data_IF_096014243017
#
_entry.id   IF_096014243017
#
_cell.length_a   1.000
_cell.length_b   1.000
_cell.length_c   1.000
_cell.angle_alpha   90.00
_cell.angle_beta   90.00
_cell.angle_gamma   90.00
#
_symmetry.space_group_name_H-M   'P 1'
#
loop_
_entity.id
_entity.type
_entity.pdbx_description
1 polymer ?
#
# COMPACT_ATOMS: atom_id res chain seq x y z
N UNK A 1 3.27 17.01 11.21
CA UNK A 1 2.98 15.45 11.06
C UNK A 1 1.61 15.19 10.82
N UNK A 2 1.15 14.88 9.93
CA UNK A 2 0.03 14.78 8.79
C UNK A 2 -1.11 14.27 9.02
N UNK A 3 -2.12 13.98 9.09
CA UNK A 3 -3.35 13.27 10.47
C UNK A 3 -3.89 12.54 8.80
N UNK A 4 -3.87 12.75 7.57
CA UNK A 4 -3.73 12.12 6.96
C UNK A 4 -2.67 10.65 6.82
N UNK A 5 -3.43 8.89 7.12
CA UNK A 5 -2.97 7.83 7.51
C UNK A 5 -1.32 8.22 6.94
N UNK A 6 -0.43 8.14 7.43
CA UNK A 6 0.83 7.26 7.16
C UNK A 6 1.25 6.62 6.30
N UNK A 7 1.84 6.85 5.12
CA UNK A 7 2.40 5.95 4.02
C UNK A 7 2.69 4.61 4.99
N UNK A 8 2.19 3.43 3.92
CA UNK A 8 2.67 2.25 4.53
C UNK A 8 3.77 2.37 3.83
N UNK A 9 4.84 1.83 4.75
CA UNK A 9 6.04 2.00 4.13
C UNK A 9 6.06 0.25 4.31
N UNK A 10 6.53 -0.10 3.26
CA UNK A 10 6.65 -1.86 2.51
C UNK A 10 8.31 -1.44 2.81
N UNK A 11 9.02 -2.82 4.04
CA UNK A 11 10.12 -2.70 3.65
C UNK A 11 10.70 -3.85 2.86
N UNK A 12 9.72 -4.77 2.27
CA UNK A 12 10.23 -5.60 1.60
C UNK A 12 9.60 -5.64 -0.09
N UNK A 13 9.14 -4.03 -0.08
CA UNK A 13 8.67 -3.46 -1.71
C UNK A 13 9.76 -3.54 -2.33
N UNK A 14 10.77 -4.11 -2.40
CA UNK A 14 12.02 -4.45 -3.19
C UNK A 14 11.61 -5.65 -4.07
N UNK A 15 10.69 -6.27 -3.54
CA UNK A 15 10.22 -7.65 -4.21
C UNK A 15 8.62 -7.66 -5.13
N UNK A 16 8.37 -6.42 -4.90
CA UNK A 16 6.91 -6.03 -5.97
C UNK A 16 6.91 -6.19 -7.15
N UNK A 17 8.09 -5.60 -7.56
CA UNK A 17 8.47 -5.31 -8.95
C UNK A 17 8.53 -6.59 -10.03
N UNK A 18 8.19 -7.89 -9.27
CA UNK A 18 7.93 -8.76 -10.14
C UNK A 18 6.89 -9.66 -9.32
N UNK A 19 6.22 -10.31 -10.20
CA UNK A 19 5.46 -11.23 -9.49
C UNK A 19 6.13 -12.66 -8.98
N UNK A 20 4.99 -12.86 -8.34
CA UNK A 20 5.94 -14.22 -8.13
C UNK A 20 5.98 -15.65 -9.12
N UNK A 21 5.54 -15.56 -9.99
CA UNK A 21 5.68 -15.96 -11.47
C UNK A 21 7.54 -16.00 -12.23
N UNK A 22 7.48 -14.53 -11.70
CA UNK A 22 8.85 -14.08 -12.60
C UNK A 22 9.97 -14.71 -12.16
N UNK A 23 9.82 -14.08 -10.48
CA UNK A 23 10.73 -15.01 -9.60
C UNK A 23 10.88 -16.21 -9.50
N UNK A 24 10.11 -16.97 -9.56
CA UNK A 24 10.49 -18.46 -10.16
C UNK A 24 11.34 -18.77 -11.57
N UNK A 25 10.58 -18.18 -12.79
CA UNK A 25 10.58 -18.29 -13.72
C UNK A 25 12.85 -17.91 -14.00
N UNK A 26 12.77 -16.88 -13.27
CA UNK A 26 14.55 -16.38 -13.28
C UNK A 26 14.98 -17.50 -12.56
N UNK A 27 14.83 -18.16 -11.33
CA UNK A 27 15.39 -19.50 -10.47
C UNK A 27 15.74 -20.41 -11.49
N UNK A 28 14.04 -20.79 -12.04
CA UNK A 28 14.44 -22.00 -12.92
C UNK A 28 15.61 -21.85 -13.87
N UNK A 29 15.48 -20.93 -14.85
CA UNK A 29 16.21 -20.11 -16.24
C UNK A 29 17.74 -19.99 -15.28
N UNK A 30 18.12 -20.66 -14.43
CA UNK A 30 19.84 -20.40 -14.13
C UNK A 30 20.24 -21.56 -13.96
N UNK A 31 19.63 -22.99 -13.48
CA UNK A 31 20.11 -23.95 -14.14
C UNK A 31 19.76 -24.32 -15.50
N UNK A 32 18.76 -24.02 -15.97
CA UNK A 32 18.62 -24.20 -17.52
C UNK A 32 20.14 -23.95 -18.23
N UNK A 33 20.33 -22.62 -18.00
CA UNK A 33 21.24 -21.67 -18.74
C UNK A 33 22.83 -22.49 -18.49
N UNK A 34 23.02 -23.39 -17.11
CA UNK A 34 24.15 -23.88 -16.54
C UNK A 34 24.28 -25.12 -17.45
N UNK A 35 22.80 -25.90 -17.64
CA UNK A 35 22.69 -26.81 -18.53
C UNK A 35 23.08 -26.99 -19.52
N UNK A 36 22.70 -25.52 -21.02
CA UNK A 36 23.38 -25.58 -21.96
C UNK A 36 24.53 -24.75 -22.06
N UNK A 37 25.21 -24.49 -21.09
CA UNK A 37 26.85 -24.34 -21.22
C UNK A 37 27.36 -25.64 -21.25
N UNK A 38 26.92 -26.48 -20.32
CA UNK A 38 27.66 -27.80 -20.69
C UNK A 38 27.18 -28.86 -21.79
N UNK A 39 25.87 -28.52 -22.17
CA UNK A 39 25.59 -29.59 -23.28
C UNK A 39 25.62 -28.64 -25.20
N UNK A 40 25.65 -27.97 -24.82
CA UNK A 40 26.06 -27.08 -26.50
C UNK A 40 27.69 -26.93 -26.96
N UNK A 41 28.21 -27.33 -25.84
CA UNK A 41 29.35 -27.42 -26.90
C UNK A 41 30.02 -28.88 -26.98
N UNK A 42 29.71 -30.03 -26.40
CA UNK A 42 29.20 -31.54 -26.88
C UNK A 42 28.26 -31.75 -27.98
N UNK A 43 27.32 -30.93 -28.10
CA UNK A 43 26.39 -31.08 -29.12
C UNK A 43 26.63 -31.06 -30.13
N UNK A 44 27.34 -29.30 -30.56
CA UNK A 44 27.23 -28.34 -31.75
C UNK A 44 29.15 -28.54 -31.80
N UNK A 45 29.71 -28.56 -31.02
CA UNK A 45 31.01 -27.64 -31.09
C UNK A 45 32.44 -28.67 -31.02
N UNK A 46 31.99 -29.90 -31.36
CA UNK A 46 33.20 -31.07 -31.37
C UNK A 46 34.33 -31.04 -30.45
N UNK A 47 33.77 -29.94 -29.16
CA UNK A 47 34.73 -29.88 -27.45
C UNK A 47 35.05 -31.43 -26.76
N UNK A 48 36.15 -31.51 -27.48
CA UNK A 48 36.70 -32.52 -26.25
C UNK A 48 35.86 -33.01 -24.88
N UNK A 49 35.03 -33.54 -24.43
CA UNK A 49 34.04 -32.80 -23.08
C UNK A 49 35.20 -32.73 -22.13
N UNK A 50 35.71 -31.91 -21.24
CA UNK A 50 35.94 -31.77 -20.17
C UNK A 50 35.04 -31.39 -19.58
N UNK A 51 34.80 -32.03 -18.25
CA UNK A 51 33.68 -31.72 -16.93
C UNK A 51 34.24 -30.73 -16.05
N UNK A 52 35.92 -30.92 -16.29
CA UNK A 52 36.78 -29.51 -15.91
C UNK A 52 36.43 -28.50 -16.07
N UNK A 53 35.53 -28.04 -14.97
CA UNK A 53 35.02 -26.15 -14.59
C UNK A 53 33.79 -26.02 -14.83
N UNK A 54 32.46 -26.67 -14.34
CA UNK A 54 31.66 -26.67 -14.06
C UNK A 54 30.94 -25.32 -12.72
N UNK A 55 31.98 -25.34 -12.28
CA UNK A 55 32.51 -24.08 -10.73
C UNK A 55 32.75 -22.66 -11.69
N UNK A 56 33.21 -22.97 -12.46
CA UNK A 56 33.71 -21.40 -13.53
C UNK A 56 32.59 -21.54 -14.85
N UNK A 57 32.07 -22.39 -14.98
CA UNK A 57 30.47 -22.34 -16.06
C UNK A 57 29.44 -21.53 -14.74
N UNK A 58 29.01 -21.78 -13.83
CA UNK A 58 27.96 -21.50 -12.60
C UNK A 58 28.32 -19.91 -12.14
N UNK A 59 30.05 -19.71 -11.57
CA UNK A 59 30.21 -18.74 -11.37
C UNK A 59 30.28 -17.82 -12.48
N UNK A 60 30.14 -17.76 -13.49
CA UNK A 60 29.91 -17.06 -15.00
C UNK A 60 28.63 -16.45 -14.78
N UNK A 61 27.70 -17.38 -14.85
CA UNK A 61 26.48 -17.49 -15.13
C UNK A 61 25.52 -16.85 -14.05
N UNK A 62 26.62 -16.88 -12.54
CA UNK A 62 26.03 -16.28 -11.43
C UNK A 62 26.48 -14.58 -11.63
N UNK A 63 27.79 -14.43 -12.29
CA UNK A 63 28.20 -12.95 -12.51
C UNK A 63 27.60 -12.47 -13.01
N UNK A 64 27.20 -12.48 -14.66
CA UNK A 64 26.16 -11.93 -15.17
C UNK A 64 24.87 -11.61 -14.79
N UNK A 65 24.35 -12.47 -13.95
CA UNK A 65 23.22 -11.99 -13.21
C UNK A 65 23.55 -10.72 -12.16
N UNK A 66 24.67 -10.86 -11.51
CA UNK A 66 24.98 -9.99 -10.94
C UNK A 66 25.57 -8.76 -11.10
N UNK A 67 25.61 -8.75 -12.56
CA UNK A 67 26.18 -7.79 -13.20
C UNK A 67 27.52 -7.32 -12.86
N UNK A 68 27.82 -8.40 -12.73
CA UNK A 68 29.86 -8.60 -12.43
C UNK A 68 30.96 -8.72 -13.70
N UNK A 69 31.66 -8.43 -13.82
CA UNK A 69 32.91 -9.14 -14.70
C UNK A 69 33.29 -10.62 -14.67
N UNK A 70 33.03 -10.95 -15.74
CA UNK A 70 33.28 -12.34 -16.60
C UNK A 70 34.61 -12.63 -17.12
N UNK A 71 35.42 -13.56 -16.18
CA UNK A 71 37.08 -13.96 -16.86
C UNK A 71 36.66 -14.60 -17.95
N UNK A 72 36.26 -14.50 -18.82
CA UNK A 72 35.90 -15.81 -20.02
C UNK A 72 37.34 -16.52 -20.06
N UNK A 73 37.61 -18.00 -20.11
CA UNK A 73 38.72 -18.35 -20.33
C UNK A 73 39.02 -18.77 -21.54
N UNK A 74 40.57 -17.99 -22.26
CA UNK A 74 40.63 -18.58 -23.66
C UNK A 74 40.43 -19.66 -24.38
N UNK A 75 40.31 -20.96 -23.21
CA UNK A 75 39.49 -21.87 -24.15
C UNK A 75 38.34 -22.33 -24.35
N UNK A 76 37.98 -21.13 -24.19
CA UNK A 76 35.81 -21.19 -24.31
C UNK A 76 35.81 -21.29 -26.10
N UNK A 77 34.88 -21.86 -26.46
CA UNK A 77 34.21 -22.10 -27.79
C UNK A 77 33.21 -21.13 -27.98
N UNK A 78 33.49 -20.61 -29.56
CA UNK A 78 32.11 -19.45 -30.22
C UNK A 78 30.95 -19.70 -29.55
N UNK A 79 30.24 -21.45 -29.15
CA UNK A 79 29.06 -21.33 -28.63
C UNK A 79 28.84 -20.96 -27.43
N UNK A 80 30.29 -21.02 -26.52
CA UNK A 80 29.62 -20.85 -25.47
C UNK A 80 29.51 -19.55 -25.06
N UNK A 81 30.55 -19.11 -25.80
CA UNK A 81 30.36 -17.03 -25.82
C UNK A 81 29.41 -16.93 -26.15
N UNK A 82 28.50 -16.92 -27.35
CA UNK A 82 27.58 -16.80 -27.71
C UNK A 82 26.07 -17.13 -27.10
N UNK A 83 26.16 -18.49 -26.36
CA UNK A 83 25.61 -18.61 -25.20
C UNK A 83 25.35 -17.51 -24.07
N UNK A 84 26.63 -16.92 -23.81
CA UNK A 84 26.81 -16.27 -22.57
C UNK A 84 26.44 -14.56 -22.93
N UNK A 85 26.62 -14.26 -24.30
CA UNK A 85 26.28 -13.12 -24.44
C UNK A 85 24.82 -13.07 -25.00
N UNK A 86 24.40 -14.43 -24.85
CA UNK A 86 22.51 -14.06 -24.84
C UNK A 86 21.98 -14.09 -23.76
N UNK A 87 22.48 -14.86 -22.78
CA UNK A 87 22.61 -14.42 -21.59
C UNK A 87 22.87 -13.23 -20.44
N UNK A 88 23.64 -12.37 -21.25
CA UNK A 88 23.91 -11.36 -20.98
C UNK A 88 22.68 -10.25 -21.39
N UNK A 89 22.41 -10.26 -22.58
CA UNK A 89 21.22 -9.41 -23.07
C UNK A 89 20.04 -9.58 -22.50
N UNK A 90 19.63 -11.10 -21.93
CA UNK A 90 18.31 -11.19 -21.31
C UNK A 90 18.54 -10.61 -19.77
N UNK A 91 19.39 -10.92 -19.00
CA UNK A 91 19.97 -10.72 -17.49
C UNK A 91 19.93 -8.66 -17.79
N UNK A 92 20.20 -8.14 -18.64
CA UNK A 92 20.64 -6.54 -19.12
C UNK A 92 19.24 -6.22 -19.29
N UNK A 93 18.28 -6.68 -19.85
CA UNK A 93 16.46 -6.33 -19.99
C UNK A 93 16.24 -6.71 -18.62
N UNK A 94 15.97 -7.72 -18.31
CA UNK A 94 15.99 -7.87 -16.90
C UNK A 94 15.55 -6.99 -15.65
N UNK A 95 17.11 -6.83 -15.33
CA UNK A 95 17.42 -5.77 -14.83
C UNK A 95 16.95 -4.33 -14.74
N UNK A 96 16.60 -3.96 -16.07
CA UNK A 96 16.90 -2.54 -16.31
C UNK A 96 15.08 -2.46 -16.51
N UNK A 97 13.99 -3.53 -16.88
CA UNK A 97 12.59 -4.01 -16.76
C UNK A 97 12.51 -3.37 -14.81
N UNK A 98 13.20 -4.12 -14.04
CA UNK A 98 13.35 -4.73 -12.49
C UNK A 98 13.46 -2.57 -12.23
N UNK A 99 13.95 -2.35 -12.45
CA UNK A 99 14.47 -0.81 -12.10
C UNK A 99 13.52 -0.01 -12.21
N UNK A 100 13.11 -0.08 -13.51
CA UNK A 100 12.39 0.56 -14.14
C UNK A 100 10.79 0.42 -13.38
N UNK A 101 10.44 -0.48 -12.93
CA UNK A 101 8.96 -1.20 -12.22
C UNK A 101 9.15 -0.83 -10.96
N UNK A 102 10.02 -0.75 -10.06
CA UNK A 102 11.03 -0.37 -8.55
C UNK A 102 10.63 1.17 -8.75
N UNK A 103 11.44 2.00 -9.59
CA UNK A 103 10.65 3.28 -9.95
C UNK A 103 10.10 3.65 -10.05
N UNK A 104 8.72 3.46 -10.92
CA UNK A 104 7.38 3.44 -10.66
C UNK A 104 6.69 2.93 -9.72
N UNK A 105 6.77 2.16 -8.86
CA UNK A 105 6.38 1.80 -7.59
C UNK A 105 6.93 2.77 -6.27
N UNK A 106 8.02 3.34 -6.50
CA UNK A 106 8.42 3.93 -5.34
C UNK A 106 7.97 5.71 -5.60
N UNK A 107 7.89 5.87 -7.24
CA UNK A 107 6.63 7.34 -7.08
C UNK A 107 5.75 7.74 -7.10
N UNK A 108 5.15 6.34 -7.21
CA UNK A 108 3.44 6.60 -6.84
C UNK A 108 3.03 5.78 -5.36
N UNK A 109 3.11 6.93 -3.83
CA UNK A 109 2.71 6.47 -3.13
C UNK A 109 1.46 6.30 -3.07
N UNK A 110 0.42 5.32 -2.38
CA UNK A 110 -1.20 5.23 -2.06
C UNK A 110 -1.78 5.23 -0.68
N UNK A 111 -2.10 6.54 -0.35
CA UNK A 111 -2.59 6.61 1.08
C UNK A 111 -3.80 5.70 1.68
N UNK A 112 -3.01 4.88 2.15
CA UNK A 112 -4.13 3.77 2.59
C UNK A 112 -5.37 4.51 3.36
N UNK A 113 -6.34 4.58 3.11
CA UNK A 113 -7.78 5.36 3.05
C UNK A 113 -8.45 4.05 4.02
N UNK A 114 -8.64 3.23 5.33
CA UNK A 114 -8.68 1.68 5.76
C UNK A 114 -10.32 1.94 6.14
N UNK A 115 -11.12 3.08 6.45
CA UNK A 115 -12.74 2.93 6.10
C UNK A 115 -13.35 3.87 5.10
N UNK A 116 -13.88 3.14 3.82
CA UNK A 116 -14.47 3.92 3.08
C UNK A 116 -15.81 3.58 2.91
N UNK A 117 -16.05 2.50 3.91
CA UNK A 117 -18.00 1.95 3.84
C UNK A 117 -17.94 2.28 5.46
N UNK A 118 -19.32 1.89 5.62
CA UNK A 118 -20.11 1.38 6.89
C UNK A 118 -19.94 0.15 7.76
N UNK A 119 -19.96 -0.64 6.58
CA UNK A 119 -19.08 -1.95 6.84
C UNK A 119 -18.19 -1.94 7.21
N UNK A 120 -16.70 -1.05 6.87
CA UNK A 120 -15.52 -1.19 7.16
C UNK A 120 -15.71 -0.38 8.90
N UNK A 121 -16.39 0.28 9.12
CA UNK A 121 -16.52 0.30 10.63
C UNK A 121 -17.20 -0.58 11.62
N UNK A 122 -17.76 -1.22 11.09
CA UNK A 122 -18.44 -2.55 11.83
C UNK A 122 -16.75 -3.28 11.94
N UNK A 123 -16.66 -3.91 10.99
CA UNK A 123 -15.25 -4.66 10.80
C UNK A 123 -13.87 -4.26 11.80
N UNK A 124 -13.74 -3.12 11.42
CA UNK A 124 -12.25 -2.56 12.07
C UNK A 124 -12.82 -2.34 13.35
N UNK A 125 -11.71 -2.17 14.61
CA UNK A 125 -12.15 -1.38 16.01
C UNK A 125 -12.08 -0.45 15.92
N UNK A 126 -12.77 0.69 15.53
CA UNK A 126 -12.76 1.66 15.68
C UNK A 126 -14.11 2.49 16.18
N UNK A 127 -14.12 3.56 17.30
CA UNK A 127 -15.05 4.02 18.08
C UNK A 127 -15.54 4.96 16.73
N UNK A 128 -17.31 4.87 16.45
CA UNK A 128 -17.92 5.74 15.82
C UNK A 128 -18.97 6.71 16.94
N UNK A 129 -18.68 8.20 16.08
CA UNK A 129 -18.47 9.14 17.23
C UNK A 129 -20.17 9.94 16.35
N UNK A 130 -21.36 10.41 16.70
CA UNK A 130 -22.51 11.20 16.42
C UNK A 130 -23.04 11.85 17.06
N UNK A 131 -23.97 12.66 16.56
CA UNK A 131 -24.79 14.09 17.06
C UNK A 131 -25.87 13.18 18.19
N UNK A 132 -25.46 13.52 19.13
CA UNK A 132 -26.52 12.79 19.99
C UNK A 132 -28.50 13.51 20.03
N UNK A 133 -29.21 12.84 19.88
CA UNK A 133 -30.50 13.51 18.82
C UNK A 133 -30.56 13.23 17.63
N UNK A 134 -29.49 12.78 16.90
CA UNK A 134 -29.56 13.16 15.35
C UNK A 134 -30.54 12.38 14.85
N UNK A 135 -31.13 12.69 13.63
CA UNK A 135 -31.59 11.34 12.59
C UNK A 135 -31.11 10.28 12.15
N UNK A 136 -29.74 10.44 12.02
CA UNK A 136 -29.07 9.44 12.29
C UNK A 136 -29.21 7.94 12.83
N UNK A 137 -28.48 8.94 14.06
CA UNK A 137 -28.99 7.98 15.04
C UNK A 137 -30.09 7.60 15.45
N UNK A 138 -31.50 8.05 15.42
CA UNK A 138 -32.68 7.13 15.86
C UNK A 138 -32.65 6.47 14.32
N UNK A 139 -32.21 6.44 13.32
CA UNK A 139 -32.38 5.83 12.21
C UNK A 139 -31.60 3.64 12.53
N UNK A 140 -30.61 4.06 13.11
CA UNK A 140 -29.82 3.32 13.26
C UNK A 140 -30.08 2.77 14.43
N UNK A 141 -30.70 3.25 15.60
CA UNK A 141 -31.51 2.42 16.90
C UNK A 141 -32.95 2.04 16.72
N UNK A 142 -33.44 2.23 15.32
CA UNK A 142 -34.97 1.85 14.89
C UNK A 142 -34.69 0.55 13.98
N UNK A 143 -33.60 0.72 13.17
CA UNK A 143 -33.38 -0.13 12.30
C UNK A 143 -33.09 -1.98 13.08
N UNK A 144 -34.58 -2.64 12.22
CA UNK A 144 -34.58 -4.21 12.81
C UNK A 144 -33.59 -5.61 12.43
N UNK A 145 -32.74 -5.05 11.22
CA UNK A 145 -31.81 -5.92 10.72
C UNK A 145 -31.09 -5.34 10.00
N UNK A 146 -29.70 -6.01 9.70
CA UNK A 146 -29.01 -5.82 8.47
C UNK A 146 -27.57 -4.54 9.01
N UNK A 147 -26.97 -3.76 8.33
CA UNK A 147 -26.10 -2.79 8.51
C UNK A 147 -26.55 -2.03 9.45
N UNK A 148 -27.03 -1.45 9.35
CA UNK A 148 -27.57 -0.19 10.22
C UNK A 148 -27.92 -0.51 11.81
N UNK A 149 -28.45 -1.98 11.96
CA UNK A 149 -28.36 -2.66 13.11
C UNK A 149 -27.45 -2.96 13.59
N UNK A 150 -26.36 -3.49 13.11
CA UNK A 150 -25.15 -3.83 13.14
C UNK A 150 -24.45 -2.57 14.23
N UNK A 151 -24.54 -1.32 13.96
CA UNK A 151 -23.78 -0.39 14.08
C UNK A 151 -24.44 0.71 15.42
N UNK A 152 -26.22 0.03 15.54
CA UNK A 152 -26.72 0.16 16.57
C UNK A 152 -26.14 -0.48 18.12
N UNK A 153 -25.26 -1.70 17.50
CA UNK A 153 -25.04 -3.03 18.47
C UNK A 153 -23.66 -2.22 18.38
N UNK A 154 -22.91 -1.41 18.12
CA UNK A 154 -21.40 -0.83 18.43
C UNK A 154 -21.93 -0.23 19.91
N UNK A 155 -22.98 0.71 19.92
CA UNK A 155 -23.39 1.23 21.13
C UNK A 155 -23.33 0.01 22.42
N UNK A 156 -23.91 -1.21 21.87
CA UNK A 156 -23.61 -2.14 23.60
C UNK A 156 -22.42 -2.68 23.52
N UNK A 157 -21.17 -2.55 22.82
CA UNK A 157 -19.90 -2.88 22.65
C UNK A 157 -18.86 -1.66 23.42
N UNK A 158 -19.74 -0.84 23.76
CA UNK A 158 -19.33 1.07 23.86
C UNK A 158 -18.14 1.52 22.82
N UNK A 159 -18.30 0.99 21.79
CA UNK A 159 -17.51 1.64 20.04
C UNK A 159 -18.78 2.83 19.50
N UNK A 160 -19.78 2.93 20.30
CA UNK A 160 -20.35 4.09 19.86
C UNK A 160 -20.45 5.15 21.20
N UNK A 161 -19.97 6.10 20.54
CA UNK A 161 -19.76 7.40 21.19
C UNK A 161 -21.06 8.31 20.69
N UNK A 162 -22.09 9.17 22.03
CA UNK A 162 -22.94 10.14 21.21
C UNK A 162 -22.69 12.01 22.36
N UNK A 163 -22.38 12.71 21.18
CA UNK A 163 -21.97 13.67 21.99
C UNK A 163 -22.44 15.00 21.07
N UNK A 164 -22.98 15.64 22.47
CA UNK A 164 -23.34 16.98 21.81
C UNK A 164 -23.18 17.40 20.32
N UNK A 165 -23.72 18.11 19.40
CA UNK A 165 -23.71 18.93 18.19
C UNK A 165 -22.70 20.01 18.42
N UNK A 166 -22.51 20.85 19.42
CA UNK A 166 -21.84 22.09 19.64
C UNK A 166 -20.32 21.25 20.29
N UNK A 167 -20.22 19.93 20.93
CA UNK A 167 -19.12 19.49 21.06
C UNK A 167 -18.12 18.96 20.14
N UNK A 168 -18.92 18.50 19.06
CA UNK A 168 -18.53 18.20 17.66
C UNK A 168 -17.34 18.53 17.46
N UNK A 169 -17.06 19.59 17.43
CA UNK A 169 -15.94 20.03 16.71
C UNK A 169 -15.04 19.78 16.75
N UNK A 170 -14.93 20.03 18.70
CA UNK A 170 -13.95 19.83 19.52
C UNK A 170 -13.29 18.15 19.37
N UNK A 171 -14.40 17.29 19.12
CA UNK A 171 -14.28 15.59 19.08
C UNK A 171 -13.72 15.43 17.91
N UNK A 172 -13.63 16.17 16.63
CA UNK A 172 -13.29 16.50 15.82
C UNK A 172 -11.45 16.48 15.73
N UNK A 173 -11.52 17.17 16.47
CA UNK A 173 -9.29 17.98 16.69
C UNK A 173 -9.13 16.95 18.08
N UNK A 174 -9.68 16.52 18.52
CA UNK A 174 -8.89 15.54 19.42
C UNK A 174 -9.33 13.74 19.84
N UNK A 175 -10.45 13.30 18.98
CA UNK A 175 -10.94 11.84 19.04
C UNK A 175 -10.39 11.45 17.44
N UNK A 176 -11.02 12.63 16.29
CA UNK A 176 -11.04 11.64 14.88
C UNK A 176 -9.64 12.03 14.61
N UNK A 177 -8.72 13.19 15.15
CA UNK A 177 -7.01 13.71 14.58
C UNK A 177 -6.35 12.13 14.95
N UNK A 178 -6.72 11.71 16.25
CA UNK A 178 -6.07 10.42 16.63
C UNK A 178 -5.71 9.23 15.57
N UNK A 179 -6.71 8.78 14.84
CA UNK A 179 -6.73 8.10 14.17
C UNK A 179 -8.01 6.93 14.57
N UNK A 180 -8.47 6.66 15.82
CA UNK A 180 -9.02 5.70 16.22
C UNK A 180 -10.69 5.67 16.31
N UNK A 181 -11.20 6.74 16.13
CA UNK A 181 -11.96 7.71 15.95
C UNK A 181 -12.86 8.00 14.18
N UNK A 182 -14.02 7.64 14.36
CA UNK A 182 -14.70 8.45 13.03
C UNK A 182 -15.50 8.72 13.42
N UNK A 183 -15.77 10.11 12.67
CA UNK A 183 -17.27 10.76 13.00
C UNK A 183 -18.36 10.46 11.80
N UNK A 184 -19.47 10.43 12.32
CA UNK A 184 -20.78 10.09 11.27
C UNK A 184 -21.65 11.70 11.22
N UNK A 185 -21.15 12.21 10.60
CA UNK A 185 -22.36 13.63 10.12
C UNK A 185 -22.90 13.71 8.58
N UNK A 186 -24.01 14.68 8.68
CA UNK A 186 -23.95 14.81 6.95
C UNK A 186 -23.17 15.75 5.93
N UNK A 187 -22.74 14.78 4.73
CA UNK A 187 -21.98 15.63 3.83
C UNK A 187 -21.63 17.45 4.56
N UNK A 188 -22.67 18.53 3.91
CA UNK A 188 -22.38 19.58 4.56
C UNK A 188 -21.54 20.23 5.34
N UNK A 189 -21.92 19.18 6.71
CA UNK A 189 -21.50 19.62 7.69
C UNK A 189 -20.20 19.31 8.23
N UNK A 190 -19.45 18.19 7.63
CA UNK A 190 -18.33 17.59 7.59
C UNK A 190 -17.58 18.49 6.84
N UNK A 191 -17.64 19.14 5.26
CA UNK A 191 -17.27 19.96 4.64
C UNK A 191 -17.01 20.89 5.24
N UNK A 192 -18.13 21.80 6.19
CA UNK A 192 -17.61 23.18 6.32
C UNK A 192 -16.81 22.99 7.48
N UNK A 193 -16.87 21.91 8.39
CA UNK A 193 -15.62 22.01 9.40
C UNK A 193 -14.64 21.35 9.09
N UNK A 194 -14.18 20.70 7.88
CA UNK A 194 -12.54 20.51 7.14
C UNK A 194 -12.24 21.72 6.61
N UNK A 195 -13.13 22.49 5.89
CA UNK A 195 -13.32 23.63 5.79
C UNK A 195 -12.58 24.68 6.53
N UNK A 196 -13.22 24.58 7.90
CA UNK A 196 -12.79 25.48 8.61
C UNK A 196 -11.59 25.62 9.27
N UNK A 197 -11.56 23.93 9.09
CA UNK A 197 -9.97 23.68 10.14
C UNK A 197 -8.90 23.24 9.17
N UNK A 198 -9.00 23.32 8.07
CA UNK A 198 -8.10 23.91 6.96
C UNK A 198 -7.35 25.60 6.62
N UNK A 199 -8.86 26.26 7.04
CA UNK A 199 -8.52 27.95 6.80
C UNK A 199 -7.76 27.92 8.22
N UNK A 200 -7.54 27.32 9.23
CA UNK A 200 -7.07 27.93 10.60
C UNK A 200 -5.79 27.05 10.56
N UNK A 201 -5.34 26.22 10.32
CA UNK A 201 -3.75 25.14 10.30
C UNK A 201 -3.52 24.86 9.21
N UNK A 202 -3.91 25.25 7.83
CA UNK A 202 -3.13 25.20 6.11
C UNK A 202 -3.04 23.82 5.98
N UNK A 203 -3.33 22.86 6.57
CA UNK A 203 -3.61 21.37 6.14
C UNK A 203 -4.37 20.74 6.40
N UNK A 204 -4.72 19.72 5.20
CA UNK A 204 -5.39 18.78 5.12
C UNK A 204 -5.66 17.03 5.77
N UNK A 205 -5.75 17.25 7.24
CA UNK A 205 -5.47 16.20 7.92
C UNK A 205 -6.62 15.07 7.97
N UNK A 206 -7.82 15.57 7.37
CA UNK A 206 -8.99 14.78 7.53
C UNK A 206 -9.34 14.09 6.24
N UNK A 207 -10.10 12.71 5.68
CA UNK A 207 -10.28 12.43 4.22
C UNK A 207 -12.03 12.40 4.64
N UNK A 208 -12.44 12.35 3.24
CA UNK A 208 -13.97 12.00 3.63
C UNK A 208 -14.69 10.44 2.82
N UNK A 209 -15.22 9.53 3.54
CA UNK A 209 -15.38 8.55 3.12
C UNK A 209 -16.40 8.31 1.96
N UNK A 210 -15.89 7.39 0.54
CA UNK A 210 -16.89 7.44 -0.55
C UNK A 210 -18.42 6.78 -0.32
N UNK A 211 -18.20 6.10 0.64
CA UNK A 211 -19.97 5.39 0.97
C UNK A 211 -20.91 6.52 1.56
N UNK A 212 -22.31 6.50 0.73
CA UNK A 212 -22.92 7.31 1.56
C UNK A 212 -23.52 6.60 1.75
N UNK A 213 -24.22 6.35 2.66
CA UNK A 213 -25.48 5.74 3.62
C UNK A 213 -26.86 6.28 4.02
N UNK A 214 -26.98 7.40 4.20
CA UNK A 214 -28.10 8.07 4.53
C UNK A 214 -28.14 9.38 3.42
N UNK A 215 -29.54 9.21 3.33
CA UNK A 215 -29.72 10.73 2.16
C UNK A 215 -30.38 11.85 3.42
N UNK A 216 -29.96 12.79 3.94
CA UNK A 216 -30.02 13.93 4.26
C UNK A 216 -31.16 14.81 3.77
N UNK A 217 -32.63 15.21 4.32
CA UNK A 217 -33.15 16.81 3.80
C UNK A 217 -33.17 17.48 4.14
N UNK A 218 -32.89 18.71 4.12
CA UNK A 218 -33.20 19.93 4.65
C UNK A 218 -34.23 20.48 4.09
N UNK A 219 -35.68 21.46 5.27
CA UNK A 219 -36.62 21.96 4.76
C UNK A 219 -36.93 22.82 6.17
N UNK A 220 -37.94 23.74 5.78
CA UNK A 220 -38.44 24.77 6.58
C UNK A 220 -39.65 24.12 7.38
N UNK A 221 -39.60 23.85 8.65
CA UNK A 221 -40.45 23.57 9.38
C UNK A 221 -41.73 25.02 9.59
N UNK A 222 -42.47 24.76 9.57
CA UNK A 222 -44.34 25.49 9.95
C UNK A 222 -45.16 24.80 10.65
N UNK A 223 -45.69 26.07 11.28
CA UNK A 223 -47.07 25.02 12.04
C UNK A 223 -48.15 24.94 11.03
N UNK A 224 -48.56 23.32 11.15
CA UNK A 224 -49.69 22.56 10.72
C UNK A 224 -50.75 23.36 9.94
N UNK A 225 -51.05 23.60 8.83
CA UNK A 225 -52.12 23.94 8.74
C UNK A 225 -52.15 25.44 8.26
N UNK A 226 -50.81 26.42 8.58
CA UNK A 226 -50.69 27.57 8.13
C UNK A 226 -50.86 27.87 6.57
N UNK A 227 -51.59 29.11 6.52
CA UNK A 227 -51.64 29.66 5.48
C UNK A 227 -50.01 30.10 4.52
N UNK A 228 -48.92 30.30 5.34
CA UNK A 228 -47.78 30.84 5.08
C UNK A 228 -47.13 29.52 4.22
N UNK A 229 -47.24 28.57 4.63
CA UNK A 229 -46.77 27.08 3.28
C UNK A 229 -47.19 27.55 2.29
N UNK A 230 -48.73 27.45 2.12
CA UNK A 230 -49.06 27.64 0.89
C UNK A 230 -48.49 28.05 -0.24
N UNK A 231 -47.90 29.77 0.29
CA UNK A 231 -47.36 30.70 -0.47
C UNK A 231 -46.18 30.66 -0.53
N UNK A 232 -45.15 29.49 1.06
CA UNK A 232 -43.76 29.69 1.22
C UNK A 232 -42.98 28.61 -0.38
N UNK A 233 -43.70 27.56 -0.03
CA UNK A 233 -43.07 25.99 -0.68
C UNK A 233 -43.12 26.59 -2.31
N UNK A 234 -43.77 27.14 -3.00
CA UNK A 234 -43.81 27.21 -4.27
C UNK A 234 -42.53 28.19 -4.74
N UNK A 235 -42.53 28.84 -3.97
CA UNK A 235 -41.07 29.82 -3.79
C UNK A 235 -39.56 29.09 -3.17
N UNK A 236 -40.11 28.08 -2.39
CA UNK A 236 -38.42 27.67 -1.68
C UNK A 236 -38.32 26.24 -3.10
N UNK A 237 -39.39 25.76 -3.59
CA UNK A 237 -39.00 24.88 -4.91
C UNK A 237 -38.74 25.86 -6.12
N UNK A 238 -39.15 26.63 -6.41
CA UNK A 238 -38.23 27.60 -7.36
C UNK A 238 -36.83 28.37 -6.79
N UNK A 239 -36.42 28.63 -5.80
CA UNK A 239 -35.03 28.79 -5.58
C UNK A 239 -34.25 27.88 -5.34
N UNK A 240 -35.09 26.54 -4.85
CA UNK A 240 -34.29 25.37 -5.10
C UNK A 240 -33.68 24.51 -6.70
N UNK A 241 -34.58 24.88 -7.47
CA UNK A 241 -34.70 24.64 -8.85
C UNK A 241 -33.70 25.75 -9.70
N UNK A 242 -33.92 27.01 -9.44
CA UNK A 242 -32.49 27.96 -9.76
C UNK A 242 -31.14 27.55 -9.56
N UNK A 243 -30.99 26.63 -8.16
CA UNK A 243 -29.94 26.32 -8.02
C UNK A 243 -28.63 27.64 -7.09
N UNK A 244 -29.58 28.01 -6.68
CA UNK A 244 -29.16 29.47 -5.35
C UNK A 244 -28.34 29.02 -4.43
N UNK A 245 -28.83 27.71 -3.64
CA UNK A 245 -28.41 27.14 -2.80
C UNK A 245 -27.15 26.72 -2.87
N UNK A 246 -27.24 26.20 -4.05
CA UNK A 246 -25.93 25.36 -4.04
C UNK A 246 -24.76 26.71 -4.29
N UNK A 247 -25.05 27.42 -5.34
CA UNK A 247 -24.48 28.71 -5.17
C UNK A 247 -23.74 29.77 -4.25
N UNK A 248 -24.44 29.31 -3.12
CA UNK A 248 -24.19 30.15 -1.81
C UNK A 248 -23.71 28.82 -0.78
N UNK A 249 -23.66 27.85 -1.44
CA UNK A 249 -22.95 27.29 -0.34
C UNK A 249 -21.44 27.26 -0.57
N UNK A 250 -21.38 26.52 -2.09
CA UNK A 250 -19.77 26.86 -2.62
C UNK A 250 -19.04 28.51 -2.63
N UNK A 251 -19.75 29.02 -2.63
CA UNK A 251 -19.79 30.65 -2.43
C UNK A 251 -18.87 31.23 -1.08
N UNK A 252 -19.60 30.74 -0.11
CA UNK A 252 -19.49 30.50 1.43
C UNK A 252 -18.47 29.75 1.99
N UNK A 253 -17.72 28.37 1.41
CA UNK A 253 -17.10 27.68 1.57
C UNK A 253 -15.95 27.70 0.42
N UNK A 254 -15.01 28.98 0.28
CA UNK A 254 -13.62 28.39 -0.95
C UNK A 254 -12.64 28.11 -0.53
N UNK A 255 -12.34 27.24 0.38
CA UNK A 255 -11.53 26.46 1.09
C UNK A 255 -11.36 25.30 0.96
N UNK A 256 -12.66 24.80 0.84
CA UNK A 256 -12.87 23.31 1.08
C UNK A 256 -12.28 22.67 -0.19
N UNK A 257 -12.06 22.76 -1.41
CA UNK A 257 -12.16 22.27 -2.68
C UNK A 257 -10.47 21.84 -2.52
N UNK A 258 -9.55 22.49 -2.13
CA UNK A 258 -8.35 22.06 -1.83
C UNK A 258 -7.89 20.96 -1.14
N UNK A 259 -8.93 20.44 0.08
CA UNK A 259 -8.91 19.54 0.70
C UNK A 259 -9.95 18.17 -0.45
N UNK A 260 -11.16 18.03 -0.57
CA UNK A 260 -11.87 17.12 -1.32
C UNK A 260 -10.72 16.68 -2.53
N UNK A 261 -10.26 17.40 -3.26
CA UNK A 261 -9.85 17.10 -4.67
C UNK A 261 -8.43 16.61 -4.26
N UNK A 262 -7.57 16.29 -3.15
CA UNK A 262 -6.49 15.98 -2.98
C UNK A 262 -6.18 14.51 -3.31
N UNK A 263 -5.80 14.13 -4.29
CA UNK A 263 -5.21 12.68 -5.43
C UNK A 263 -4.80 11.87 -4.28
N UNK A 264 -5.57 10.52 -3.62
CA UNK A 264 -5.10 9.81 -3.21
C UNK A 264 -3.87 8.72 -3.59
N UNK A 265 -3.64 9.23 -4.92
CA UNK A 265 -2.17 8.94 -5.38
C UNK A 265 -1.49 9.98 -5.51
N UNK A 266 -0.24 10.06 -4.30
CA UNK A 266 0.56 11.14 -4.37
C UNK A 266 1.75 10.89 -5.05
N UNK A 267 2.44 11.68 -5.85
CA UNK A 267 3.71 11.96 -6.35
C UNK A 267 4.68 11.95 -5.21
N UNK A 268 5.65 10.98 -4.92
CA UNK A 268 6.13 11.47 -3.91
C UNK A 268 7.58 11.87 -4.14
N UNK A 269 7.86 12.98 -4.13
CA UNK A 269 8.97 13.63 -4.38
C UNK A 269 10.16 13.15 -2.30
N UNK A 270 9.84 12.79 -2.08
CA UNK A 270 10.53 12.67 -0.64
C UNK A 270 11.62 12.19 -0.94
N UNK A 271 12.52 11.82 0.23
CA UNK A 271 14.09 10.88 -0.34
C UNK A 271 13.17 9.87 0.46
N UNK A 272 14.06 8.71 -0.14
CA UNK A 272 13.94 7.07 0.56
C UNK A 272 14.34 7.17 1.68
N UNK A 273 13.78 6.71 2.95
CA UNK A 273 14.39 6.88 4.48
C UNK A 273 14.76 5.18 4.29
N UNK A 274 15.67 5.15 5.44
CA UNK A 274 16.51 3.75 5.70
C UNK A 274 14.91 2.88 6.42
N UNK A 275 13.98 3.34 6.65
CA UNK A 275 12.80 2.56 6.94
C UNK A 275 12.26 1.75 5.37
N UNK A 276 12.32 2.60 4.43
CA UNK A 276 11.89 1.47 3.46
C UNK A 276 12.83 0.18 2.82
N UNK A 277 14.24 0.46 3.17
CA UNK A 277 15.43 -0.39 2.84
C UNK A 277 15.84 -1.49 3.29
N UNK A 278 15.31 -1.51 4.58
CA UNK A 278 15.85 -2.45 5.56
C UNK A 278 15.80 -3.50 5.57
N UNK A 279 14.83 -4.10 4.56
CA UNK A 279 14.93 -5.66 4.42
C UNK A 279 15.83 -5.98 3.77
N UNK A 280 16.81 -4.94 2.65
CA UNK A 280 17.60 -5.43 2.10
C UNK A 280 19.22 -5.96 3.07
N UNK A 281 19.00 -4.62 4.25
CA UNK A 281 20.23 -5.15 4.57
C UNK A 281 20.29 -6.17 5.39
N UNK A 282 19.08 -6.72 5.40
CA UNK A 282 18.78 -8.35 6.40
C UNK A 282 19.18 -9.64 5.24
N UNK A 283 18.92 -9.31 4.15
CA UNK A 283 19.40 -10.02 3.18
C UNK A 283 20.68 -10.04 2.83
N UNK A 284 21.24 -9.17 2.67
CA UNK A 284 23.07 -9.17 2.92
C UNK A 284 23.81 -9.59 4.02
N UNK A 285 22.85 -9.22 5.24
CA UNK A 285 23.67 -9.63 6.56
C UNK A 285 23.10 -11.43 6.62
N UNK A 286 22.03 -11.43 6.41
CA UNK A 286 21.68 -13.50 6.79
C UNK A 286 22.51 -13.82 5.52
N UNK A 287 22.56 -13.43 4.39
CA UNK A 287 23.75 -13.98 3.13
C UNK A 287 25.08 -14.10 3.26
N UNK A 288 25.58 -13.12 3.97
CA UNK A 288 26.88 -13.46 4.78
C UNK A 288 26.79 -13.83 6.00
N UNK A 289 26.10 -14.00 6.68
CA UNK A 289 26.49 -15.32 7.47
C UNK A 289 26.26 -16.85 7.22
N UNK A 290 25.67 -17.11 6.24
CA UNK A 290 25.34 -17.75 5.72
C UNK A 290 26.94 -18.75 5.09
N UNK A 291 27.35 -17.71 4.67
CA UNK A 291 29.02 -17.75 3.73
C UNK A 291 30.10 -18.25 5.17
N UNK A 292 29.87 -17.47 5.86
CA UNK A 292 30.71 -17.43 7.30
C UNK A 292 30.74 -18.64 7.67
N UNK A 293 29.25 -19.22 7.89
CA UNK A 293 29.35 -20.35 8.80
C UNK A 293 29.68 -21.63 7.42
N UNK A 294 29.82 -21.33 6.73
CA UNK A 294 29.36 -22.80 5.29
C UNK A 294 31.47 -23.02 5.42
N UNK A 295 32.17 -21.45 5.16
CA UNK A 295 33.41 -21.81 5.40
C UNK A 295 33.95 -21.80 6.56
N UNK A 296 33.39 -22.46 7.85
CA UNK A 296 33.74 -22.75 9.17
C UNK A 296 33.70 -24.04 9.18
N UNK A 297 32.80 -24.55 8.72
CA UNK A 297 32.43 -26.10 8.50
C UNK A 297 33.38 -26.54 7.38
N UNK A 298 33.58 -25.94 6.20
CA UNK A 298 35.14 -26.73 5.62
C UNK A 298 36.07 -26.45 5.92
N UNK A 299 36.51 -25.48 6.75
CA UNK A 299 37.57 -25.23 7.70
C UNK A 299 37.96 -26.15 8.39
N UNK A 300 37.02 -27.30 9.24
CA UNK A 300 37.08 -27.95 9.85
C UNK A 300 36.85 -29.54 9.45
N UNK A 301 37.62 -30.13 8.66
CA UNK A 301 37.72 -31.47 8.44
C UNK A 301 38.80 -32.29 9.49
N UNK A 302 39.65 -31.85 10.05
CA UNK A 302 40.54 -32.80 11.14
C UNK A 302 40.02 -33.16 12.11
N UNK A 303 39.23 -33.13 12.36
CA UNK A 303 38.44 -33.77 13.96
C UNK A 303 37.67 -34.89 13.43
N UNK A 304 37.55 -35.30 11.99
CA UNK A 304 37.24 -37.14 12.21
C UNK A 304 37.87 -38.16 11.71
N UNK A 305 39.54 -37.70 11.87
CA UNK A 305 40.32 -38.45 11.90
C UNK A 305 41.16 -39.43 12.89
N UNK A 306 41.06 -38.95 13.87
CA UNK A 306 41.74 -39.44 14.74
C UNK A 306 41.05 -40.76 15.65
N UNK A 307 39.65 -41.35 14.99
CA UNK A 307 39.47 -42.68 16.00
C UNK A 307 39.54 -43.78 14.65
N UNK A 308 40.51 -44.23 14.43
CA UNK A 308 40.85 -45.44 13.55
C UNK A 308 42.63 -46.11 14.14
N UNK A 309 42.44 -46.09 15.29
CA UNK A 309 43.73 -47.26 15.45
C UNK A 309 43.28 -48.22 15.49
N UNK A 310 43.65 -49.37 14.80
CA UNK A 310 43.60 -50.81 14.85
C UNK A 310 44.23 -51.42 16.31
N UNK A 311 43.27 -52.28 17.00
CA UNK A 311 44.02 -52.99 18.08
C UNK A 311 43.83 -54.44 17.42
N UNK A 312 45.32 -55.25 17.03
CA UNK A 312 45.73 -56.02 17.13
C UNK A 312 47.22 -56.83 16.35
#
# INVERSE_FOLDING_TARGET
MTGRGREEVDPWGFLLPFTTFVWVAILAALPVMIVFLIVLPECFCNGNGRIDGVEIKVESVLRVLLQQDVSVPGNWWWCERVTVGVWMLTTLVLIKSYAGNLMSLLAVRTIPEPIQSLQDVVDNPVTMVLPKGSYSLQIFLTAKSGLLHNIANLQDEGRLIMVPTFEMQGVMDTLVRRGDHVMANPDFYLEETMGLDFSRKESCDFYLSEGKFLFTIGGLGGQKDSPLLIGLNPRIMALTESGLPRYWRERNLPNITSCLNLPRKVVVNSSLGINNIWGMFVVLTGGGWVVETCNLVTINPNVKNTHRTPSR
#
